data_IF_829102752403
#
_entry.id   IF_829102752403
#
_cell.length_a   1.000
_cell.length_b   1.000
_cell.length_c   1.000
_cell.angle_alpha   90.00
_cell.angle_beta   90.00
_cell.angle_gamma   90.00
#
_symmetry.space_group_name_H-M   'P 1'
#
loop_
_entity.id
_entity.type
_entity.pdbx_description
1 polymer ?
#
# COMPACT_ATOMS: atom_id res chain seq x y z
N UNK A 1 -55.45 16.89 -9.21
CA UNK A 1 -56.44 15.53 -9.92
C UNK A 1 -55.05 15.01 -11.58
N UNK A 2 -55.26 13.74 -11.96
CA UNK A 2 -54.21 13.46 -12.98
C UNK A 2 -52.65 13.40 -12.59
N UNK A 3 -51.72 13.08 -13.27
CA UNK A 3 -52.05 11.34 -13.82
C UNK A 3 -50.86 10.40 -13.23
N UNK A 4 -50.99 9.38 -12.80
CA UNK A 4 -49.87 7.92 -12.17
C UNK A 4 -49.94 7.47 -13.94
N UNK A 5 -49.21 7.65 -14.99
CA UNK A 5 -49.02 7.04 -15.69
C UNK A 5 -47.07 5.99 -15.31
N UNK A 6 -47.40 4.70 -14.99
CA UNK A 6 -46.60 3.78 -14.76
C UNK A 6 -46.29 3.13 -16.25
N UNK A 7 -45.08 3.04 -16.50
CA UNK A 7 -44.23 2.64 -18.06
C UNK A 7 -43.26 1.13 -17.31
N UNK A 8 -43.63 0.28 -17.18
CA UNK A 8 -43.19 -1.30 -17.69
C UNK A 8 -42.19 -1.32 -18.14
N UNK A 9 -41.24 -1.50 -18.01
CA UNK A 9 -40.16 -2.04 -19.46
C UNK A 9 -39.34 -3.43 -18.73
N UNK A 10 -39.24 -4.88 -18.88
CA UNK A 10 -38.80 -5.62 -18.67
C UNK A 10 -37.74 -5.88 -18.23
N UNK A 11 -37.46 -6.66 -16.82
CA UNK A 11 -37.23 -7.92 -17.31
C UNK A 11 -37.30 -8.87 -18.70
N UNK A 12 -35.76 -8.40 -18.64
CA UNK A 12 -34.55 -9.90 -19.23
C UNK A 12 -33.36 -9.59 -19.20
N UNK A 13 -32.62 -10.31 -18.49
CA UNK A 13 -31.63 -11.22 -18.42
C UNK A 13 -30.81 -11.80 -17.29
N UNK A 14 -31.55 -13.21 -17.42
CA UNK A 14 -30.98 -14.26 -16.81
C UNK A 14 -30.55 -14.61 -18.07
N UNK A 15 -29.01 -15.31 -18.03
CA UNK A 15 -28.11 -16.15 -18.79
C UNK A 15 -26.77 -16.03 -18.60
N UNK A 16 -25.62 -15.93 -17.49
CA UNK A 16 -24.76 -16.05 -18.00
C UNK A 16 -24.44 -16.70 -16.74
N UNK A 17 -23.50 -18.44 -17.16
CA UNK A 17 -23.21 -18.79 -15.89
C UNK A 17 -21.91 -18.62 -15.90
N UNK A 18 -21.16 -17.85 -15.64
CA UNK A 18 -19.91 -18.05 -15.17
C UNK A 18 -20.00 -16.99 -13.42
N UNK A 19 -19.55 -18.06 -12.57
CA UNK A 19 -19.51 -18.27 -11.32
C UNK A 19 -18.03 -17.67 -10.92
N UNK A 20 -18.33 -16.14 -10.98
CA UNK A 20 -17.03 -15.41 -10.45
C UNK A 20 -17.45 -15.68 -9.32
N UNK A 21 -16.41 -16.11 -8.64
CA UNK A 21 -15.96 -16.44 -6.99
C UNK A 21 -15.89 -15.09 -6.46
N UNK A 22 -16.61 -14.20 -6.38
CA UNK A 22 -16.22 -12.90 -5.40
C UNK A 22 -15.58 -13.05 -4.17
N UNK A 23 -14.20 -12.41 -4.20
CA UNK A 23 -13.91 -12.95 -2.85
C UNK A 23 -14.73 -12.21 -1.67
N UNK A 24 -14.33 -13.08 -0.20
CA UNK A 24 -15.52 -12.21 0.63
C UNK A 24 -14.85 -10.93 1.41
N UNK A 25 -14.06 -10.14 0.92
CA UNK A 25 -13.50 -8.92 1.14
C UNK A 25 -14.14 -7.48 0.88
N UNK A 26 -14.88 -7.67 -0.19
CA UNK A 26 -15.89 -5.91 -0.62
C UNK A 26 -17.28 -6.64 -0.44
N UNK A 27 -18.08 -6.13 1.21
CA UNK A 27 -19.58 -5.49 1.13
C UNK A 27 -19.23 -4.41 -0.41
N UNK A 28 -20.40 -4.89 -1.24
CA UNK A 28 -20.48 -3.76 -2.46
C UNK A 28 -21.33 -2.70 -1.26
N UNK A 29 -20.59 -1.88 -1.63
CA UNK A 29 -21.02 -0.47 -0.92
C UNK A 29 -22.85 0.16 -2.17
N UNK A 30 -22.60 -1.07 -3.09
CA UNK A 30 -24.21 -1.02 -3.83
C UNK A 30 -25.18 -1.25 -2.69
N UNK A 31 -25.66 -0.57 -2.01
CA UNK A 31 -27.13 -0.20 -1.65
C UNK A 31 -26.87 1.38 -2.11
N UNK A 32 -27.53 1.49 -3.12
CA UNK A 32 -28.14 2.78 -3.68
C UNK A 32 -28.75 3.60 -2.31
N UNK A 33 -28.50 4.45 -1.35
CA UNK A 33 -28.91 5.09 -1.09
C UNK A 33 -29.74 5.67 -2.25
N UNK A 34 -31.29 5.55 -1.85
CA UNK A 34 -32.45 6.05 -2.67
C UNK A 34 -31.68 7.52 -2.25
N UNK A 35 -31.64 8.56 -2.92
CA UNK A 35 -31.50 9.99 -3.03
C UNK A 35 -33.12 10.19 -2.39
N UNK A 36 -33.53 11.00 -1.92
CA UNK A 36 -34.61 11.47 -1.51
C UNK A 36 -34.92 12.12 -3.09
N UNK A 37 -36.13 11.57 -3.71
CA UNK A 37 -36.80 11.93 -4.92
C UNK A 37 -36.18 13.01 -5.48
N UNK A 38 -36.64 14.06 -4.57
CA UNK A 38 -36.37 15.87 -4.44
C UNK A 38 -34.88 15.88 -4.54
N UNK A 39 -34.15 15.15 -4.54
CA UNK A 39 -32.80 15.33 -4.26
C UNK A 39 -31.97 14.92 -5.45
N UNK A 40 -32.60 14.02 -5.95
CA UNK A 40 -31.93 12.94 -6.80
C UNK A 40 -30.80 13.86 -8.52
N UNK A 41 -29.86 13.69 -8.38
CA UNK A 41 -29.21 14.70 -9.67
C UNK A 41 -30.36 14.14 -10.85
N UNK A 42 -30.25 15.59 -11.42
CA UNK A 42 -30.80 15.46 -12.76
C UNK A 42 -30.58 14.60 -13.98
N UNK A 43 -30.53 14.68 -15.61
CA UNK A 43 -30.03 14.15 -16.44
C UNK A 43 -29.04 15.08 -16.67
N UNK A 44 -27.89 14.50 -17.06
CA UNK A 44 -26.53 15.63 -17.78
C UNK A 44 -26.93 16.68 -18.87
N UNK A 45 -26.37 17.66 -18.59
CA UNK A 45 -26.18 18.65 -19.42
C UNK A 45 -25.80 18.20 -20.49
N UNK A 46 -26.73 18.73 -21.78
CA UNK A 46 -26.21 18.90 -23.27
C UNK A 46 -25.34 19.80 -23.53
N UNK A 47 -26.25 20.95 -22.94
CA UNK A 47 -25.95 22.30 -23.82
C UNK A 47 -25.41 23.47 -22.61
N UNK A 48 -24.41 23.74 -23.27
CA UNK A 48 -23.20 25.17 -22.47
C UNK A 48 -24.34 26.09 -21.45
N UNK A 49 -25.15 26.56 -22.00
CA UNK A 49 -26.41 27.31 -21.45
C UNK A 49 -26.80 25.98 -20.19
N UNK A 50 -27.36 24.85 -20.48
CA UNK A 50 -28.04 23.95 -18.93
C UNK A 50 -26.71 23.80 -18.16
N UNK A 51 -25.08 23.61 -18.53
CA UNK A 51 -24.12 23.37 -18.33
C UNK A 51 -24.06 24.87 -17.07
N UNK A 52 -24.33 26.11 -17.61
CA UNK A 52 -23.79 27.17 -16.99
C UNK A 52 -24.80 27.17 -15.86
N UNK A 53 -26.28 27.12 -15.75
CA UNK A 53 -27.27 26.97 -15.05
C UNK A 53 -27.08 25.81 -14.09
N UNK A 54 -26.79 24.81 -14.51
CA UNK A 54 -26.19 23.65 -13.49
C UNK A 54 -25.07 24.17 -12.46
N UNK A 55 -24.31 24.59 -13.13
CA UNK A 55 -22.97 25.36 -11.89
C UNK A 55 -23.54 26.36 -11.52
N UNK A 56 -24.40 27.36 -11.76
CA UNK A 56 -25.13 28.01 -10.86
C UNK A 56 -26.07 26.96 -9.88
N UNK A 57 -26.46 26.71 -10.26
CA UNK A 57 -27.23 25.51 -9.07
C UNK A 57 -26.03 25.07 -7.76
N UNK A 58 -25.31 24.84 -8.61
CA UNK A 58 -24.18 24.06 -7.62
C UNK A 58 -23.13 25.11 -7.07
N UNK A 59 -23.62 27.20 -7.24
CA UNK A 59 -22.34 27.74 -6.62
C UNK A 59 -21.20 28.11 -7.32
N UNK A 60 -21.08 27.14 -8.47
CA UNK A 60 -19.46 27.03 -9.21
C UNK A 60 -19.72 28.15 -10.42
N UNK A 61 -18.64 28.00 -10.63
CA UNK A 61 -18.11 28.65 -11.75
C UNK A 61 -18.10 27.49 -13.25
N UNK A 62 -18.88 28.13 -14.13
CA UNK A 62 -19.34 27.39 -15.25
C UNK A 62 -18.19 26.92 -15.77
N UNK A 63 -16.82 26.84 -15.65
CA UNK A 63 -15.60 26.35 -15.68
C UNK A 63 -15.20 25.15 -14.90
N UNK A 64 -15.09 24.96 -13.88
CA UNK A 64 -15.00 24.28 -12.82
C UNK A 64 -16.19 23.37 -12.49
N UNK A 65 -17.31 23.45 -13.18
CA UNK A 65 -18.58 22.42 -13.52
C UNK A 65 -18.20 21.29 -14.19
N UNK A 66 -17.38 20.26 -14.05
CA UNK A 66 -17.58 19.04 -15.07
C UNK A 66 -18.64 18.16 -14.50
N UNK A 67 -19.40 17.66 -15.36
CA UNK A 67 -20.28 16.95 -14.90
C UNK A 67 -19.73 15.13 -14.58
N UNK A 68 -19.96 14.36 -13.87
CA UNK A 68 -19.39 12.75 -13.85
C UNK A 68 -19.69 12.12 -15.50
N UNK A 69 -18.86 10.94 -15.63
CA UNK A 69 -18.41 10.34 -16.97
C UNK A 69 -19.89 9.60 -16.51
N UNK A 70 -20.67 9.21 -17.99
CA UNK A 70 -22.21 8.49 -18.55
C UNK A 70 -21.34 7.32 -18.67
N UNK A 71 -20.73 6.64 -17.62
CA UNK A 71 -19.96 4.81 -17.59
C UNK A 71 -21.33 4.03 -17.11
N UNK A 72 -22.17 4.29 -16.71
CA UNK A 72 -23.14 3.84 -15.79
C UNK A 72 -23.05 3.91 -14.55
N UNK A 73 -21.85 4.09 -14.14
CA UNK A 73 -21.95 4.59 -12.78
C UNK A 73 -21.93 6.00 -12.24
N UNK A 74 -21.87 6.59 -13.21
CA UNK A 74 -21.86 8.11 -12.92
C UNK A 74 -23.66 8.93 -12.36
N UNK A 75 -23.31 9.92 -11.27
CA UNK A 75 -24.57 9.85 -10.60
C UNK A 75 -25.19 11.32 -11.50
N UNK A 76 -25.60 10.90 -13.06
CA UNK A 76 -26.25 11.99 -13.92
C UNK A 76 -25.15 13.63 -13.70
N UNK A 77 -26.23 14.55 -13.39
CA UNK A 77 -25.51 16.16 -13.22
C UNK A 77 -24.92 16.69 -12.01
N UNK A 78 -24.70 15.47 -11.03
CA UNK A 78 -23.82 15.99 -10.29
C UNK A 78 -22.20 16.16 -10.32
N UNK A 79 -21.61 17.07 -9.96
CA UNK A 79 -19.99 17.52 -9.72
C UNK A 79 -19.56 16.66 -9.70
N UNK A 80 -18.22 16.44 -10.88
CA UNK A 80 -17.11 15.43 -10.29
C UNK A 80 -16.22 16.35 -9.83
N UNK A 81 -16.52 15.79 -8.39
CA UNK A 81 -15.84 17.15 -7.00
C UNK A 81 -14.30 15.82 -6.84
N UNK A 82 -13.08 16.72 -6.78
CA UNK A 82 -12.18 15.87 -6.33
C UNK A 82 -12.07 15.53 -5.15
N UNK A 83 -11.77 13.61 -5.13
CA UNK A 83 -11.62 12.88 -4.05
C UNK A 83 -10.71 13.58 -3.01
N UNK A 84 -10.73 14.04 -1.99
CA UNK A 84 -10.15 14.98 -1.12
C UNK A 84 -10.45 14.68 0.18
N UNK A 85 -9.71 13.86 0.68
CA UNK A 85 -10.33 13.28 2.54
C UNK A 85 -10.28 14.50 3.25
N UNK A 86 -10.86 14.10 4.42
CA UNK A 86 -11.46 15.46 5.46
C UNK A 86 -10.59 16.13 5.85
N UNK A 87 -9.30 14.94 6.39
CA UNK A 87 -8.36 15.37 6.50
C UNK A 87 -7.56 15.78 5.93
N UNK A 88 -7.66 16.03 4.62
CA UNK A 88 -6.67 16.14 3.75
C UNK A 88 -6.75 18.21 3.72
N UNK A 89 -8.24 18.35 4.19
CA UNK A 89 -8.78 19.65 4.04
C UNK A 89 -8.06 20.66 5.16
N UNK A 90 -7.60 22.05 5.10
CA UNK A 90 -6.98 23.05 5.46
C UNK A 90 -7.42 22.98 6.97
N UNK A 91 -6.86 22.89 7.77
CA UNK A 91 -6.87 22.61 9.71
C UNK A 91 -7.35 23.87 10.00
N UNK A 92 -6.92 25.09 9.38
CA UNK A 92 -7.10 26.46 10.09
C UNK A 92 -7.88 26.99 9.77
N UNK A 93 -8.52 26.82 8.80
CA UNK A 93 -10.00 26.90 8.10
C UNK A 93 -10.88 27.06 8.88
N UNK A 94 -12.00 27.92 9.39
CA UNK A 94 -12.96 27.78 10.33
C UNK A 94 -14.66 27.25 9.60
N UNK A 95 -14.47 26.19 9.38
CA UNK A 95 -15.52 25.42 8.84
C UNK A 95 -16.67 25.25 9.48
N UNK A 96 -18.25 25.43 8.80
CA UNK A 96 -19.42 25.53 9.50
C UNK A 96 -19.63 24.16 10.40
N UNK A 97 -18.87 23.03 9.80
CA UNK A 97 -19.60 22.28 10.19
C UNK A 97 -17.77 21.21 10.82
N UNK A 98 -17.17 21.90 11.48
CA UNK A 98 -15.46 21.68 12.02
C UNK A 98 -15.45 20.05 11.81
N UNK A 99 -16.69 18.99 12.63
CA UNK A 99 -16.72 17.82 12.37
C UNK A 99 -15.90 17.31 11.12
N UNK A 100 -16.26 18.18 9.85
CA UNK A 100 -16.62 17.09 8.44
C UNK A 100 -15.75 17.85 7.58
N UNK A 101 -15.04 18.73 8.29
CA UNK A 101 -14.06 20.38 7.67
C UNK A 101 -14.66 20.61 6.18
N UNK A 102 -16.15 21.24 6.46
CA UNK A 102 -16.77 20.87 5.71
C UNK A 102 -17.69 22.66 5.82
N UNK A 103 -18.21 23.54 4.87
CA UNK A 103 -19.08 24.06 4.87
C UNK A 103 -20.45 24.09 4.72
N UNK A 104 -21.34 25.28 4.91
CA UNK A 104 -22.54 24.79 4.46
C UNK A 104 -22.91 25.39 3.15
N UNK A 105 -23.91 24.39 2.48
CA UNK A 105 -23.93 24.76 1.29
C UNK A 105 -22.76 24.24 -0.32
N UNK A 106 -21.85 23.52 0.46
CA UNK A 106 -21.01 23.57 -0.81
C UNK A 106 -21.73 22.08 -1.04
N UNK A 107 -21.05 21.32 -2.63
CA UNK A 107 -21.45 20.30 -2.95
C UNK A 107 -20.95 19.04 -2.20
N UNK A 108 -21.43 17.82 -2.28
CA UNK A 108 -20.38 16.15 -1.30
C UNK A 108 -19.80 15.95 -2.19
N UNK A 109 -18.77 15.39 -1.90
CA UNK A 109 -18.26 13.93 -3.28
C UNK A 109 -19.21 12.86 -2.60
N UNK A 110 -19.46 12.19 -4.29
CA UNK A 110 -20.91 11.23 -3.90
C UNK A 110 -20.24 10.11 -3.12
N UNK A 111 -18.86 9.65 -2.75
CA UNK A 111 -18.52 8.87 -1.67
C UNK A 111 -17.38 9.47 -0.57
N UNK A 112 -18.31 10.51 0.17
CA UNK A 112 -18.49 11.06 0.95
C UNK A 112 -18.57 10.42 2.37
N UNK A 113 -19.38 9.13 2.22
CA UNK A 113 -18.59 8.33 3.39
C UNK A 113 -17.62 7.85 3.06
N UNK A 114 -16.80 7.36 2.44
CA UNK A 114 -15.47 6.81 2.50
C UNK A 114 -14.15 7.84 2.46
N UNK A 115 -14.40 9.29 2.30
CA UNK A 115 -13.72 10.44 2.10
C UNK A 115 -13.86 10.88 3.55
N UNK A 116 -14.65 10.54 5.05
CA UNK A 116 -14.38 11.03 6.23
C UNK A 116 -12.84 11.08 6.98
N UNK A 117 -12.83 11.78 7.99
CA UNK A 117 -11.61 12.09 8.68
C UNK A 117 -10.77 10.72 8.67
N UNK A 118 -11.89 9.98 9.60
CA UNK A 118 -11.15 8.55 9.89
C UNK A 118 -11.03 7.04 8.85
N UNK A 119 -10.94 7.44 7.68
CA UNK A 119 -11.35 6.15 7.03
C UNK A 119 -10.04 6.10 5.38
N UNK A 120 -10.67 7.12 4.54
CA UNK A 120 -9.70 7.16 3.47
C UNK A 120 -9.57 8.67 2.72
N UNK A 121 -8.42 8.56 2.86
CA UNK A 121 -7.67 10.31 2.09
C UNK A 121 -6.93 9.44 0.91
N UNK A 122 -7.33 9.72 0.21
CA UNK A 122 -6.42 9.59 -1.46
C UNK A 122 -5.37 10.76 -1.43
N UNK A 123 -5.36 11.93 -0.86
CA UNK A 123 -4.34 12.35 -0.78
C UNK A 123 -3.31 12.15 0.44
N UNK A 124 -3.42 11.46 1.15
CA UNK A 124 -2.72 10.72 2.44
C UNK A 124 -1.28 10.97 2.28
N UNK A 125 -1.08 10.06 1.11
CA UNK A 125 0.23 10.19 0.71
C UNK A 125 1.38 11.17 0.30
N UNK A 126 0.81 12.08 0.17
CA UNK A 126 0.92 13.70 -0.59
C UNK A 126 1.56 14.48 0.59
N UNK A 127 0.71 13.92 2.09
CA UNK A 127 0.33 15.06 3.12
C UNK A 127 2.31 15.37 3.43
N UNK A 128 2.79 16.42 3.81
CA UNK A 128 4.14 16.94 4.54
C UNK A 128 4.18 16.45 5.55
N UNK A 129 3.07 15.72 6.64
CA UNK A 129 4.16 14.63 7.09
C UNK A 129 4.17 12.97 7.01
N UNK A 130 3.31 12.50 6.17
CA UNK A 130 4.29 11.24 5.85
C UNK A 130 5.62 11.04 4.85
N UNK A 131 6.29 9.68 6.36
CA UNK A 131 7.48 9.89 5.86
C UNK A 131 8.14 9.74 4.51
N UNK A 132 8.42 10.19 3.48
CA UNK A 132 8.90 9.72 1.88
C UNK A 132 9.58 8.72 1.63
N UNK A 133 9.38 8.34 0.79
CA UNK A 133 9.79 6.48 0.10
C UNK A 133 11.21 6.29 0.86
N UNK A 134 12.03 7.11 0.20
CA UNK A 134 13.47 7.04 0.76
C UNK A 134 13.85 7.26 2.31
N UNK A 135 12.99 7.42 3.24
CA UNK A 135 13.31 7.63 4.44
C UNK A 135 12.31 6.40 4.98
N UNK A 136 11.25 5.70 4.34
CA UNK A 136 11.11 4.45 4.52
C UNK A 136 11.65 3.29 4.31
N UNK A 137 12.30 3.39 3.15
CA UNK A 137 13.16 2.30 2.56
C UNK A 137 14.97 2.38 3.21
N UNK A 138 15.59 3.37 4.09
CA UNK A 138 16.37 3.82 4.86
C UNK A 138 16.05 2.91 6.19
N UNK A 139 14.70 3.47 6.85
CA UNK A 139 14.25 2.51 8.27
C UNK A 139 13.99 1.28 8.16
N UNK A 140 13.39 0.60 6.92
CA UNK A 140 13.62 -0.66 6.82
C UNK A 140 14.82 -1.33 6.37
N UNK A 141 15.95 -1.05 5.63
CA UNK A 141 16.90 -1.01 5.25
C UNK A 141 18.04 -1.15 7.07
N UNK A 142 17.48 -0.54 7.39
CA UNK A 142 18.55 -0.29 8.65
C UNK A 142 17.94 -1.29 9.94
N UNK A 143 16.66 -1.53 10.15
CA UNK A 143 16.00 -2.76 10.93
C UNK A 143 16.55 -3.73 10.64
N UNK A 144 15.95 -4.00 8.77
CA UNK A 144 16.45 -5.65 8.07
C UNK A 144 18.44 -5.42 8.51
N UNK A 145 19.37 -5.34 8.45
CA UNK A 145 20.98 -5.10 8.61
C UNK A 145 21.03 -5.27 9.92
N UNK A 146 19.89 -4.19 11.12
CA UNK A 146 20.58 -4.07 12.76
C UNK A 146 19.78 -5.83 13.32
N UNK A 147 18.45 -6.39 12.90
CA UNK A 147 18.36 -7.80 12.51
C UNK A 147 19.21 -8.79 12.54
N UNK A 148 19.93 -8.59 11.14
CA UNK A 148 21.01 -9.52 10.65
C UNK A 148 22.31 -9.80 11.63
N UNK A 149 22.50 -8.71 12.05
CA UNK A 149 23.43 -8.52 13.18
C UNK A 149 23.20 -9.01 14.61
N UNK A 150 21.94 -8.51 14.65
CA UNK A 150 21.49 -8.39 16.48
C UNK A 150 20.80 -10.42 16.39
N UNK A 151 20.20 -10.90 15.57
CA UNK A 151 20.00 -12.55 15.70
C UNK A 151 21.25 -13.08 15.64
N UNK A 152 21.87 -12.99 14.71
CA UNK A 152 23.19 -14.12 14.76
C UNK A 152 24.43 -14.15 15.74
N UNK A 153 24.87 -12.79 15.30
CA UNK A 153 26.23 -12.27 16.78
C UNK A 153 25.91 -12.74 17.95
N UNK A 154 24.85 -12.55 18.92
CA UNK A 154 25.03 -13.27 19.96
C UNK A 154 24.85 -14.49 20.29
N UNK A 155 24.46 -15.56 19.28
CA UNK A 155 24.26 -17.13 19.04
C UNK A 155 25.79 -17.75 18.71
N UNK A 156 25.97 -17.04 18.26
CA UNK A 156 27.91 -17.21 17.78
C UNK A 156 28.65 -16.96 18.81
N UNK A 157 29.06 -16.21 19.48
CA UNK A 157 29.62 -15.51 20.28
C UNK A 157 29.39 -16.09 21.93
N UNK A 158 28.18 -15.69 22.06
CA UNK A 158 27.81 -15.71 23.81
C UNK A 158 27.17 -17.49 24.32
N UNK A 159 26.81 -18.18 23.38
CA UNK A 159 25.97 -19.37 23.71
C UNK A 159 27.35 -20.60 22.99
N UNK A 160 28.39 -20.50 22.20
CA UNK A 160 29.13 -21.65 22.39
C UNK A 160 30.47 -21.60 22.86
N UNK A 161 30.85 -22.44 23.58
CA UNK A 161 32.69 -21.77 24.08
C UNK A 161 33.84 -22.06 22.97
N UNK A 162 33.15 -22.06 21.51
CA UNK A 162 33.75 -22.75 21.09
C UNK A 162 34.23 -21.45 19.95
N UNK A 163 35.32 -21.16 19.93
CA UNK A 163 36.41 -20.07 19.06
C UNK A 163 37.09 -21.08 18.10
N UNK A 164 36.99 -19.82 16.79
CA UNK A 164 38.17 -20.33 15.94
C UNK A 164 39.04 -19.88 15.60
N UNK A 165 39.63 -19.19 16.54
CA UNK A 165 40.74 -18.31 16.69
C UNK A 165 41.19 -18.97 18.43
N UNK A 166 42.75 -19.34 17.73
CA UNK A 166 43.23 -19.64 19.50
C UNK A 166 43.42 -18.44 20.77
N UNK A 167 44.26 -17.22 19.85
CA UNK A 167 43.84 -16.10 20.10
C UNK A 167 42.51 -15.70 21.77
N UNK A 168 41.89 -16.20 20.99
CA UNK A 168 40.09 -15.97 21.63
C UNK A 168 40.09 -16.62 22.70
N UNK A 169 40.29 -17.83 22.58
CA UNK A 169 40.44 -18.86 23.79
C UNK A 169 41.56 -18.32 25.01
N UNK A 170 42.46 -17.58 25.04
CA UNK A 170 43.11 -17.77 26.06
C UNK A 170 42.80 -16.18 26.79
N UNK A 171 41.92 -15.29 26.10
CA UNK A 171 40.55 -14.07 26.44
C UNK A 171 39.52 -14.59 27.61
N UNK A 172 39.06 -16.28 27.10
CA UNK A 172 37.97 -16.68 27.53
C UNK A 172 38.47 -17.30 29.13
N UNK A 173 37.79 -16.90 29.98
CA UNK A 173 38.20 -17.09 31.63
C UNK A 173 36.91 -18.24 32.09
N UNK A 174 36.55 -19.19 30.70
CA UNK A 174 35.36 -20.33 31.32
C UNK A 174 36.65 -21.79 30.83
N UNK A 175 36.42 -22.29 32.02
CA UNK A 175 37.45 -23.71 31.76
C UNK A 175 37.27 -24.48 30.54
N UNK A 176 35.79 -24.60 30.12
CA UNK A 176 35.32 -25.54 28.78
C UNK A 176 35.20 -25.03 27.60
N UNK A 177 36.25 -24.14 27.15
CA UNK A 177 36.55 -23.69 25.86
C UNK A 177 37.56 -24.68 25.20
N UNK A 178 36.45 -24.57 23.96
CA UNK A 178 37.44 -25.78 23.10
C UNK A 178 38.08 -24.99 21.66
N UNK A 179 38.39 -25.33 20.69
CA UNK A 179 38.61 -25.45 19.60
C UNK A 179 38.43 -26.02 18.38
N UNK A 180 36.90 -25.79 18.00
CA UNK A 180 36.97 -26.27 17.19
C UNK A 180 35.97 -25.53 15.80
N UNK A 181 36.57 -26.40 14.59
CA UNK A 181 36.59 -25.77 13.49
C UNK A 181 35.62 -25.43 12.85
N UNK A 182 34.49 -26.80 12.98
CA UNK A 182 33.46 -27.07 12.18
C UNK A 182 32.19 -27.50 13.55
N UNK A 183 31.78 -27.06 14.17
CA UNK A 183 30.18 -26.85 14.21
C UNK A 183 29.18 -26.75 13.79
N UNK A 184 28.21 -27.99 13.46
CA UNK A 184 26.73 -27.77 12.26
C UNK A 184 26.10 -26.62 12.70
N UNK A 185 26.21 -26.14 14.07
CA UNK A 185 25.40 -25.13 14.98
C UNK A 185 26.07 -23.91 14.29
N UNK A 186 27.38 -23.71 14.34
CA UNK A 186 27.81 -22.50 13.74
C UNK A 186 28.02 -22.19 12.90
N UNK A 187 28.05 -23.15 11.46
CA UNK A 187 28.12 -23.30 10.00
C UNK A 187 25.96 -22.88 9.72
N UNK A 188 25.61 -23.52 10.66
CA UNK A 188 23.93 -23.11 9.68
C UNK A 188 23.91 -21.80 10.28
N UNK A 189 24.39 -21.17 11.46
CA UNK A 189 23.99 -19.49 11.12
C UNK A 189 24.86 -19.23 10.16
N UNK A 190 26.30 -19.54 9.75
CA UNK A 190 27.27 -18.79 8.97
C UNK A 190 26.30 -18.70 7.55
N UNK A 191 25.87 -19.50 7.33
CA UNK A 191 25.11 -19.86 6.18
C UNK A 191 23.58 -19.12 5.96
N UNK A 192 23.10 -18.75 7.32
CA UNK A 192 22.13 -17.64 7.16
C UNK A 192 22.11 -16.48 7.39
N UNK A 193 23.52 -15.89 7.82
CA UNK A 193 24.01 -14.72 7.58
C UNK A 193 24.50 -14.22 5.90
N UNK A 194 25.41 -15.35 5.77
CA UNK A 194 25.98 -15.38 3.89
C UNK A 194 24.84 -14.92 3.26
N UNK A 195 23.37 -16.11 3.51
CA UNK A 195 22.44 -15.68 2.57
C UNK A 195 21.49 -14.48 2.75
N UNK A 196 21.45 -13.95 3.62
CA UNK A 196 21.15 -12.37 4.04
C UNK A 196 21.76 -11.21 3.44
N UNK A 197 23.37 -11.64 3.95
CA UNK A 197 24.17 -10.80 2.79
C UNK A 197 23.80 -10.38 1.35
N UNK A 198 24.07 -12.06 0.56
CA UNK A 198 23.81 -12.18 -0.60
C UNK A 198 22.43 -11.47 -1.02
N UNK A 199 21.56 -11.47 -0.50
CA UNK A 199 20.05 -10.59 -0.66
C UNK A 199 20.02 -9.39 -0.51
N UNK A 200 20.37 -8.96 0.81
CA UNK A 200 20.52 -7.82 1.28
C UNK A 200 20.86 -7.10 0.22
N UNK A 201 22.03 -6.89 -0.26
CA UNK A 201 22.94 -5.99 -0.49
C UNK A 201 22.30 -5.96 -1.81
N UNK A 202 21.92 -6.98 -2.94
CA UNK A 202 21.14 -6.34 -4.37
C UNK A 202 19.94 -5.24 -4.16
N UNK A 203 19.11 -5.99 -2.65
CA UNK A 203 17.81 -4.85 -2.61
C UNK A 203 18.28 -4.11 -1.78
N UNK A 204 19.02 -3.55 -1.32
CA UNK A 204 19.77 -2.20 -0.86
C UNK A 204 20.26 -1.31 -2.16
N UNK A 205 20.92 -2.09 -3.04
CA UNK A 205 21.34 -1.23 -4.65
C UNK A 205 20.13 -0.87 -5.27
N UNK A 206 19.30 -1.95 -5.61
CA UNK A 206 18.04 -2.08 -6.79
C UNK A 206 17.37 -0.92 -5.53
N UNK A 207 16.97 -1.34 -4.44
CA UNK A 207 16.14 0.02 -3.61
C UNK A 207 16.18 0.81 -3.77
N UNK A 208 17.66 1.48 -3.48
CA UNK A 208 18.42 3.02 -3.89
C UNK A 208 17.76 3.74 -5.05
N UNK A 209 17.87 2.75 -6.09
CA UNK A 209 17.64 3.35 -7.94
C UNK A 209 16.23 3.39 -7.59
N UNK A 210 15.26 2.09 -7.07
CA UNK A 210 13.86 2.34 -7.23
C UNK A 210 13.32 3.46 -6.43
N UNK A 211 13.95 3.56 -5.33
CA UNK A 211 13.51 5.20 -5.02
C UNK A 211 13.90 6.63 -5.80
N UNK A 212 14.96 6.49 -6.28
CA UNK A 212 15.05 7.71 -7.72
C UNK A 212 13.66 7.50 -8.90
N UNK A 213 13.61 6.50 -8.84
CA UNK A 213 12.43 6.71 -10.33
C UNK A 213 11.10 7.06 -9.69
N UNK A 214 10.83 7.62 -8.71
CA UNK A 214 9.78 8.29 -8.50
C UNK A 214 8.20 7.47 -8.69
N UNK A 215 8.58 6.40 -8.26
CA UNK A 215 7.19 5.13 -8.05
C UNK A 215 6.57 5.41 -7.00
N UNK A 216 4.96 5.20 -7.50
CA UNK A 216 4.01 5.04 -6.72
C UNK A 216 4.35 4.55 -5.25
N UNK A 217 3.87 5.76 -3.82
CA UNK A 217 4.53 5.49 -2.62
C UNK A 217 3.94 3.86 -1.93
N UNK A 218 2.41 3.71 -2.28
CA UNK A 218 1.78 2.15 -1.94
C UNK A 218 2.16 1.38 -2.20
N UNK A 219 2.73 1.29 -3.68
CA UNK A 219 3.29 -0.11 -4.54
C UNK A 219 4.93 -0.09 -3.61
N UNK A 220 5.46 1.20 -3.57
CA UNK A 220 6.93 1.44 -2.87
C UNK A 220 6.74 0.42 -1.83
N UNK A 221 5.91 1.19 -0.86
CA UNK A 221 6.35 0.69 0.71
C UNK A 221 5.26 -0.73 0.48
N UNK A 222 5.05 -1.60 -0.19
CA UNK A 222 4.50 -2.91 -0.07
C UNK A 222 5.82 -3.54 -0.94
N UNK A 223 6.07 -3.57 -1.74
CA UNK A 223 7.60 -4.00 -2.07
C UNK A 223 8.52 -3.97 -0.46
N UNK A 224 8.77 -2.97 0.09
CA UNK A 224 9.58 -3.30 1.32
C UNK A 224 9.28 -3.71 2.15
N UNK A 225 8.24 -4.02 2.55
CA UNK A 225 7.21 -4.35 3.80
C UNK A 225 7.64 -6.38 3.43
N UNK A 226 6.91 -6.46 1.88
CA UNK A 226 6.84 -8.00 1.31
C UNK A 226 7.96 -8.62 1.31
N UNK A 227 9.64 -7.75 0.85
CA UNK A 227 11.04 -8.09 1.43
C UNK A 227 11.44 -8.48 2.58
N UNK A 228 10.89 -7.17 3.36
CA UNK A 228 11.69 -7.58 5.35
C UNK A 228 10.77 -8.70 5.41
N UNK A 229 9.41 -9.14 5.06
CA UNK A 229 8.85 -10.29 5.88
C UNK A 229 9.19 -11.74 5.34
N UNK A 230 9.59 -11.68 3.87
CA UNK A 230 10.20 -13.20 3.44
C UNK A 230 11.78 -13.07 4.39
N UNK A 231 12.06 -11.95 4.27
CA UNK A 231 13.83 -12.16 4.68
C UNK A 231 13.17 -12.77 6.44
N UNK A 232 12.20 -11.87 7.43
CA UNK A 232 12.36 -12.27 8.27
C UNK A 232 11.80 -13.79 8.50
N UNK A 233 11.29 -14.35 7.64
CA UNK A 233 10.43 -15.58 7.69
C UNK A 233 11.45 -16.92 7.36
N UNK A 234 12.26 -16.56 6.57
CA UNK A 234 13.82 -17.30 5.78
C UNK A 234 14.48 -17.10 7.03
N UNK A 235 14.75 -16.42 8.07
CA UNK A 235 16.05 -16.22 8.85
C UNK A 235 15.25 -17.18 9.98
N UNK A 236 13.86 -16.93 10.86
CA UNK A 236 12.74 -18.10 11.34
C UNK A 236 12.94 -19.55 10.94
N UNK A 237 12.83 -19.05 9.46
CA UNK A 237 12.85 -20.97 8.86
C UNK A 237 14.27 -21.59 8.96
N UNK A 238 15.84 -20.72 8.78
CA UNK A 238 16.56 -21.17 8.91
C UNK A 238 16.94 -21.42 10.40
N UNK A 239 16.56 -20.94 11.52
CA UNK A 239 16.80 -21.42 13.22
C UNK A 239 16.19 -21.97 13.59
N UNK A 240 15.15 -22.16 13.50
CA UNK A 240 13.80 -22.90 13.64
C UNK A 240 14.50 -24.30 12.68
N UNK A 241 14.76 -25.49 12.92
CA UNK A 241 14.52 -26.25 11.75
C UNK A 241 13.47 -26.78 11.04
N UNK A 242 12.67 -26.44 10.62
CA UNK A 242 11.53 -26.28 9.92
C UNK A 242 11.73 -26.98 8.69
N UNK A 243 10.87 -28.26 8.36
CA UNK A 243 10.91 -28.73 7.24
C UNK A 243 11.17 -28.20 5.67
N UNK A 244 11.86 -28.89 4.74
CA UNK A 244 11.75 -27.77 3.42
C UNK A 244 10.10 -28.30 2.97
N UNK A 245 9.68 -27.22 2.95
CA UNK A 245 9.56 -26.24 1.58
C UNK A 245 10.03 -24.62 1.89
N UNK A 246 9.84 -24.56 3.00
CA UNK A 246 9.50 -23.43 3.71
C UNK A 246 10.53 -22.02 3.73
N UNK A 247 12.26 -22.93 3.34
CA UNK A 247 13.09 -22.12 3.46
C UNK A 247 13.44 -21.61 1.86
N UNK A 248 12.92 -22.33 1.00
CA UNK A 248 13.17 -22.12 -0.26
C UNK A 248 11.54 -20.94 -0.42
N UNK A 249 10.77 -21.42 -0.45
CA UNK A 249 9.33 -20.08 -0.44
C UNK A 249 9.82 -18.95 0.09
N UNK A 250 10.86 -18.45 1.43
CA UNK A 250 11.36 -17.34 1.96
C UNK A 250 12.36 -16.54 0.96
N UNK A 251 13.44 -17.71 0.50
CA UNK A 251 14.28 -17.24 -0.70
C UNK A 251 13.60 -16.66 -2.12
N UNK A 252 12.81 -17.59 -2.63
CA UNK A 252 12.33 -17.05 -3.69
C UNK A 252 11.32 -15.92 -3.74
N UNK A 253 10.46 -16.01 -2.99
CA UNK A 253 9.94 -14.81 -2.56
C UNK A 253 10.67 -13.05 -2.56
N UNK A 254 11.56 -13.30 -1.34
CA UNK A 254 12.71 -12.25 -1.78
C UNK A 254 13.22 -12.13 -2.34
N UNK A 255 13.68 -12.79 -3.78
CA UNK A 255 14.21 -12.13 -5.18
C UNK A 255 13.38 -12.18 -5.98
N UNK A 256 12.05 -12.92 -6.19
CA UNK A 256 10.88 -12.07 -6.74
C UNK A 256 10.66 -10.70 -6.51
N UNK A 257 10.51 -10.50 -5.22
CA UNK A 257 10.31 -8.99 -4.80
C UNK A 257 11.65 -7.76 -5.72
N UNK A 258 12.59 -8.65 -5.29
CA UNK A 258 14.06 -7.93 -5.84
C UNK A 258 13.89 -7.07 -7.40
N UNK A 259 13.47 -8.47 -8.50
CA UNK A 259 13.31 -8.77 -9.54
C UNK A 259 12.14 -7.83 -9.67
N UNK A 260 11.30 -7.65 -9.43
CA UNK A 260 9.93 -6.75 -9.48
C UNK A 260 10.09 -5.31 -9.54
N UNK A 261 10.63 -5.06 -8.27
CA UNK A 261 11.61 -3.66 -8.42
C UNK A 261 12.79 -3.24 -9.68
N UNK A 262 14.09 -4.08 -9.86
CA UNK A 262 14.82 -3.97 -10.71
C UNK A 262 13.99 -3.64 -12.34
N UNK A 263 12.87 -4.24 -12.68
CA UNK A 263 12.27 -4.43 -13.67
C UNK A 263 12.00 -3.29 -14.01
N UNK A 264 11.10 -2.77 -12.89
CA UNK A 264 10.67 -0.87 -12.88
C UNK A 264 11.39 0.00 -12.92
N UNK A 265 12.85 -0.45 -12.00
CA UNK A 265 13.93 0.90 -12.68
C UNK A 265 14.58 0.43 -13.80
N UNK A 266 15.00 -0.18 -14.63
CA UNK A 266 14.69 -0.75 -16.05
C UNK A 266 14.09 -0.19 -17.18
N UNK A 267 13.03 -0.20 -16.90
CA UNK A 267 11.57 0.34 -17.48
C UNK A 267 12.01 1.58 -17.47
N UNK A 268 12.12 2.11 -16.60
CA UNK A 268 12.11 3.80 -16.09
C UNK A 268 13.27 4.44 -16.72
N UNK A 269 14.30 3.73 -16.80
CA UNK A 269 15.40 4.31 -17.38
C UNK A 269 15.89 3.61 -19.08
N UNK A 270 14.93 2.96 -19.20
CA UNK A 270 14.92 2.48 -20.79
C UNK A 270 13.68 3.56 -21.59
N UNK A 271 12.73 4.27 -20.71
CA UNK A 271 11.84 5.69 -21.08
C UNK A 271 12.76 6.74 -21.62
N UNK A 272 13.95 6.91 -20.73
CA UNK A 272 14.33 8.46 -20.81
C UNK A 272 15.75 8.52 -21.70
N UNK A 273 15.83 7.13 -22.69
CA UNK A 273 16.77 7.18 -23.85
C UNK A 273 15.90 7.21 -25.00
#
# INVERSE_FOLDING_TARGET
MASFRGLRRASSCILSPVIRSRPLTTSPCLNGGNWNKDWAPAALPKNEEERTAKAKNYGMIPEDYKPMANDGTGFGDYPDLPAIGAHSRNPWEHYDMPHLKRNYGEPMHPEFDALTEDRLDPAFAKQPGYPPIWKQFLILATVLGVFTCICTFPIYRFKPLIFLNPEDLKLAIKPDAKIATNDPDIERVRRCHLNDLENIIPFVLIGSFYCLTGPDPFYASLHFRLFAAFRLFHSVAYLMPLPQPSRGVGFLGGWFVTFSMAMVVISSLLTFI
#
